data_IF_395597525196
#
_entry.id   IF_395597525196
#
_cell.length_a   1.000
_cell.length_b   1.000
_cell.length_c   1.000
_cell.angle_alpha   90.00
_cell.angle_beta   90.00
_cell.angle_gamma   90.00
#
_symmetry.space_group_name_H-M   'P 1'
#
loop_
_entity.id
_entity.type
_entity.pdbx_description
1 polymer ?
#
# COMPACT_ATOMS: atom_id res chain seq x y z
N UNK A 1 14.66 10.08 -12.61
CA UNK A 1 14.09 9.22 -13.52
C UNK A 1 15.09 8.08 -13.84
N UNK A 2 15.06 7.07 -12.54
CA UNK A 2 16.41 5.97 -12.95
C UNK A 2 16.01 4.64 -13.00
N UNK A 3 16.32 3.83 -13.81
CA UNK A 3 16.46 2.22 -14.09
C UNK A 3 16.37 1.83 -12.77
N UNK A 4 16.96 2.03 -11.63
CA UNK A 4 17.21 1.20 -10.59
C UNK A 4 16.06 1.61 -9.62
N UNK A 5 15.67 2.48 -9.00
CA UNK A 5 14.28 2.92 -8.42
C UNK A 5 13.18 2.21 -9.57
N UNK A 6 13.07 2.20 -10.64
CA UNK A 6 11.66 1.56 -11.23
C UNK A 6 11.74 0.14 -11.15
N UNK A 7 13.16 -0.39 -11.03
CA UNK A 7 13.49 -1.86 -10.98
C UNK A 7 13.47 -2.47 -9.50
N UNK A 8 13.60 -1.58 -8.57
CA UNK A 8 13.32 -2.06 -7.58
C UNK A 8 11.68 -1.95 -6.84
N UNK A 9 10.72 -0.65 -7.45
CA UNK A 9 9.78 -0.37 -7.81
C UNK A 9 8.94 -1.55 -8.00
N UNK A 10 9.45 -2.05 -9.07
CA UNK A 10 8.94 -3.70 -9.98
C UNK A 10 8.92 -4.41 -9.31
N UNK A 11 10.29 -4.70 -8.67
CA UNK A 11 10.12 -5.84 -7.60
C UNK A 11 9.73 -5.79 -6.46
N UNK A 12 9.04 -4.85 -5.75
CA UNK A 12 8.50 -4.68 -4.60
C UNK A 12 6.90 -5.00 -5.16
N UNK A 13 6.60 -4.64 -5.94
CA UNK A 13 4.95 -4.89 -6.46
C UNK A 13 4.85 -6.16 -7.08
N UNK A 14 6.05 -6.95 -7.71
CA UNK A 14 5.71 -8.10 -8.04
C UNK A 14 5.71 -9.45 -7.24
N UNK A 15 6.57 -8.65 -6.33
CA UNK A 15 6.14 -9.64 -4.63
C UNK A 15 5.23 -9.28 -3.99
N UNK A 16 4.33 -8.25 -4.06
CA UNK A 16 3.17 -8.25 -3.51
C UNK A 16 1.94 -8.84 -4.38
N UNK A 17 1.93 -8.60 -5.43
CA UNK A 17 1.09 -9.61 -6.33
C UNK A 17 1.15 -11.08 -6.21
N UNK A 18 2.46 -11.46 -5.96
CA UNK A 18 2.65 -12.85 -6.14
C UNK A 18 1.98 -13.18 -4.27
N UNK A 19 2.67 -12.72 -3.61
CA UNK A 19 1.52 -12.80 -2.50
C UNK A 19 0.55 -12.51 -2.11
N UNK A 20 -0.02 -11.82 -2.75
CA UNK A 20 -1.47 -11.83 -2.54
C UNK A 20 -2.32 -12.62 -2.94
N UNK A 21 -1.86 -13.38 -4.67
CA UNK A 21 -2.74 -14.57 -5.34
C UNK A 21 -2.67 -15.65 -4.43
N UNK A 22 -1.53 -15.67 -3.42
CA UNK A 22 -0.91 -17.29 -2.74
C UNK A 22 -2.50 -16.93 -1.10
N UNK A 23 -2.57 -15.87 -1.24
CA UNK A 23 -3.88 -15.45 0.32
C UNK A 23 -4.95 -15.65 -0.68
N UNK A 24 -5.28 -16.07 -2.19
CA UNK A 24 -6.39 -15.57 -2.65
C UNK A 24 -7.40 -13.87 -2.86
N UNK A 25 -6.25 -13.08 -2.57
CA UNK A 25 -6.46 -11.44 -2.73
C UNK A 25 -6.17 -11.21 -4.36
N UNK A 26 -7.36 -11.20 -4.65
CA UNK A 26 -7.19 -11.61 -6.41
C UNK A 26 -7.22 -9.90 -7.00
N UNK A 27 -8.27 -8.76 -6.34
CA UNK A 27 -7.16 -7.79 -6.54
C UNK A 27 -6.60 -6.97 -6.10
N UNK A 28 -5.90 -7.84 -5.44
CA UNK A 28 -4.21 -7.22 -4.94
C UNK A 28 -3.31 -7.45 -5.53
N UNK A 29 -3.65 -9.04 -6.28
CA UNK A 29 -2.59 -9.44 -7.29
C UNK A 29 -2.74 -9.20 -8.23
N UNK A 30 -4.11 -8.92 -9.05
CA UNK A 30 -3.92 -7.96 -10.31
C UNK A 30 -3.42 -6.37 -10.23
N UNK A 31 -3.97 -5.94 -9.92
CA UNK A 31 -3.29 -4.46 -8.91
C UNK A 31 -1.78 -4.65 -8.77
N UNK A 32 -1.37 -4.78 -7.94
CA UNK A 32 -0.14 -4.83 -7.69
C UNK A 32 0.64 -5.44 -9.15
N UNK A 33 0.15 -6.70 -9.75
CA UNK A 33 0.89 -7.10 -11.06
C UNK A 33 1.04 -6.15 -11.93
N UNK A 34 -0.31 -5.56 -12.30
CA UNK A 34 -0.04 -4.51 -13.41
C UNK A 34 0.93 -3.06 -12.75
N UNK A 35 0.75 -2.78 -11.90
CA UNK A 35 2.11 -1.76 -11.77
C UNK A 35 3.21 -2.17 -11.79
N UNK A 36 3.37 -3.78 -11.27
CA UNK A 36 5.10 -3.77 -11.51
C UNK A 36 5.32 -4.24 -12.84
N UNK A 37 4.39 -4.53 -13.69
CA UNK A 37 4.87 -4.71 -14.71
C UNK A 37 4.84 -3.43 -15.60
N UNK A 38 4.11 -2.51 -15.34
CA UNK A 38 4.35 -0.87 -15.82
C UNK A 38 5.34 -0.49 -15.57
N UNK A 39 5.78 -0.28 -14.10
CA UNK A 39 7.56 0.07 -13.48
C UNK A 39 8.68 -0.82 -14.39
N UNK A 40 8.72 -2.01 -14.67
CA UNK A 40 9.79 -2.84 -15.33
C UNK A 40 9.73 -2.63 -16.51
N UNK A 41 8.75 -2.59 -17.64
CA UNK A 41 8.52 -1.73 -18.67
C UNK A 41 8.89 -0.24 -19.07
N UNK A 42 8.71 0.53 -18.06
CA UNK A 42 9.68 1.71 -17.70
C UNK A 42 10.85 1.56 -17.34
N UNK A 43 11.26 0.62 -16.51
CA UNK A 43 12.72 0.52 -15.88
C UNK A 43 13.72 -0.11 -17.64
N UNK A 44 13.53 -0.72 -18.59
CA UNK A 44 13.47 -0.96 -19.55
C UNK A 44 13.76 0.04 -20.82
N UNK A 45 12.77 0.88 -20.98
CA UNK A 45 12.88 2.21 -21.60
C UNK A 45 13.97 3.14 -20.61
N UNK A 46 13.91 3.49 -19.54
CA UNK A 46 14.76 4.35 -18.33
C UNK A 46 15.96 4.08 -18.90
N UNK A 47 16.40 2.22 -19.20
CA UNK A 47 18.07 1.62 -18.88
C UNK A 47 18.67 2.00 -20.39
N UNK A 48 17.85 2.27 -21.65
CA UNK A 48 17.84 2.99 -23.17
C UNK A 48 17.82 4.57 -22.99
N UNK A 49 17.08 5.36 -22.30
CA UNK A 49 17.11 6.42 -22.49
C UNK A 49 15.85 7.65 -21.57
N UNK A 50 16.10 8.14 -20.99
CA UNK A 50 14.44 8.22 -20.11
C UNK A 50 13.56 9.21 -21.13
N UNK A 51 14.05 10.29 -21.99
CA UNK A 51 12.83 10.16 -22.71
C UNK A 51 11.91 9.42 -23.31
N UNK A 52 12.50 8.39 -23.48
CA UNK A 52 11.58 7.32 -23.85
C UNK A 52 10.10 6.67 -22.85
N UNK A 53 10.28 6.95 -21.40
CA UNK A 53 9.73 6.95 -20.42
C UNK A 53 8.44 8.17 -20.43
N UNK A 54 9.04 9.26 -20.93
CA UNK A 54 8.23 10.36 -20.53
C UNK A 54 7.30 10.60 -21.85
N UNK A 55 5.54 11.17 -21.39
CA UNK A 55 4.77 11.77 -21.98
C UNK A 55 5.70 12.77 -23.69
N UNK A 56 5.52 12.60 -24.17
CA UNK A 56 6.24 13.45 -25.67
C UNK A 56 5.31 14.50 -25.85
N UNK A 57 4.05 14.35 -25.24
CA UNK A 57 2.98 15.81 -25.35
C UNK A 57 3.66 16.93 -24.34
N UNK A 58 4.34 16.51 -23.40
CA UNK A 58 5.32 17.18 -22.66
C UNK A 58 5.97 17.76 -22.07
N UNK A 59 6.61 19.23 -23.11
CA UNK A 59 7.91 19.59 -22.89
C UNK A 59 8.72 19.75 -22.24
N UNK A 60 8.36 19.93 -20.67
CA UNK A 60 8.70 20.15 -19.64
C UNK A 60 9.42 18.61 -19.21
N UNK A 61 8.56 17.75 -19.18
CA UNK A 61 8.79 16.04 -19.10
C UNK A 61 9.93 15.73 -19.79
N UNK A 62 9.60 15.96 -21.40
CA UNK A 62 11.08 15.61 -22.01
C UNK A 62 12.58 16.72 -21.96
N UNK A 63 12.41 17.92 -21.28
CA UNK A 63 13.59 18.55 -20.86
C UNK A 63 14.10 18.06 -20.01
N UNK A 64 13.17 17.25 -18.74
CA UNK A 64 13.95 16.87 -17.68
C UNK A 64 14.50 15.45 -18.20
N UNK A 65 13.81 14.29 -19.49
CA UNK A 65 14.27 13.34 -19.82
C UNK A 65 15.80 13.23 -20.58
N UNK A 66 16.01 14.64 -20.96
CA UNK A 66 16.72 14.85 -21.87
C UNK A 66 18.34 15.76 -20.72
N UNK A 67 18.16 15.78 -20.13
CA UNK A 67 19.09 16.57 -18.79
C UNK A 67 19.20 18.23 -19.06
N UNK A 68 18.10 18.51 -19.60
CA UNK A 68 18.02 19.97 -19.97
C UNK A 68 17.04 20.54 -18.81
N UNK A 69 16.73 20.05 -17.46
CA UNK A 69 15.88 20.68 -16.47
C UNK A 69 15.91 21.71 -16.68
N UNK A 70 17.34 22.79 -16.68
CA UNK A 70 17.33 23.94 -15.90
C UNK A 70 16.10 24.79 -16.95
N UNK A 71 15.93 24.19 -17.80
CA UNK A 71 15.05 25.09 -18.60
C UNK A 71 13.60 24.42 -18.76
N UNK A 72 13.04 23.64 -17.77
CA UNK A 72 11.84 22.89 -17.47
C UNK A 72 11.36 24.10 -16.23
N UNK A 73 10.57 24.24 -16.89
CA UNK A 73 9.43 25.10 -15.54
C UNK A 73 8.71 24.88 -14.41
N UNK A 74 8.77 23.67 -14.73
CA UNK A 74 8.30 22.51 -13.55
C UNK A 74 8.95 21.58 -12.98
N UNK A 75 9.54 21.33 -11.78
CA UNK A 75 10.03 20.25 -10.85
C UNK A 75 10.06 19.21 -11.45
N UNK A 76 11.08 18.31 -11.45
CA UNK A 76 11.13 17.03 -11.59
C UNK A 76 9.99 15.77 -11.09
N UNK A 77 9.92 16.17 -9.94
CA UNK A 77 8.65 15.66 -8.92
C UNK A 77 7.07 15.50 -10.07
N UNK A 78 6.96 16.71 -11.02
CA UNK A 78 5.88 16.73 -11.97
C UNK A 78 5.92 16.21 -13.45
N UNK A 79 7.15 15.98 -13.23
CA UNK A 79 7.16 14.82 -14.75
C UNK A 79 6.01 13.87 -14.96
N UNK A 80 5.45 14.49 -16.46
CA UNK A 80 4.70 13.07 -16.28
C UNK A 80 4.99 11.73 -17.50
N UNK A 81 5.13 10.54 -17.25
CA UNK A 81 5.31 9.13 -17.92
C UNK A 81 3.91 8.81 -18.52
N UNK A 82 4.14 7.97 -19.62
CA UNK A 82 3.79 7.09 -20.62
C UNK A 82 3.29 6.36 -19.79
N UNK A 83 1.71 5.57 -20.34
CA UNK A 83 0.98 4.54 -18.99
C UNK A 83 1.59 3.11 -19.62
N UNK A 84 1.10 2.00 -18.78
CA UNK A 84 1.74 1.02 -18.89
C UNK A 84 1.42 0.21 -20.43
N UNK A 85 0.35 0.50 -21.15
CA UNK A 85 0.36 0.16 -22.63
C UNK A 85 1.21 0.89 -23.62
N UNK A 86 1.23 2.10 -23.61
CA UNK A 86 2.61 2.63 -23.82
C UNK A 86 4.08 2.65 -24.14
N UNK A 87 4.16 1.84 -22.50
CA UNK A 87 5.58 1.38 -21.89
C UNK A 87 5.66 -0.32 -22.92
N UNK A 88 4.35 -0.46 -22.73
CA UNK A 88 4.52 -1.74 -23.79
C UNK A 88 4.99 -1.93 -25.05
N UNK A 89 4.51 -1.15 -26.04
CA UNK A 89 4.00 -0.77 -27.13
C UNK A 89 5.46 -0.52 -27.44
N UNK A 90 6.40 0.59 -26.53
CA UNK A 90 7.74 1.26 -27.00
C UNK A 90 8.61 0.02 -26.68
N UNK A 91 8.30 -1.01 -25.35
CA UNK A 91 9.34 -2.26 -24.76
C UNK A 91 9.85 -3.11 -26.02
N UNK A 92 8.73 -3.59 -27.13
CA UNK A 92 8.07 -4.55 -27.77
C UNK A 92 8.98 -4.02 -29.21
N UNK A 93 9.05 -2.81 -29.66
CA UNK A 93 9.72 -2.56 -30.47
C UNK A 93 11.67 -2.51 -30.16
N UNK A 94 11.75 -2.43 -28.92
CA UNK A 94 13.16 -2.50 -28.96
C UNK A 94 13.61 -4.16 -28.38
N UNK A 95 12.64 -4.83 -27.90
CA UNK A 95 12.58 -6.45 -27.54
C UNK A 95 11.72 -7.30 -28.11
N UNK A 96 12.16 -8.34 -28.55
CA UNK A 96 11.12 -9.47 -28.33
C UNK A 96 10.38 -9.96 -27.59
N UNK A 97 9.35 -9.67 -27.17
CA UNK A 97 8.26 -9.60 -26.39
C UNK A 97 7.66 -11.47 -26.95
N UNK A 98 7.58 -11.88 -25.73
CA UNK A 98 6.81 -13.41 -26.00
C UNK A 98 5.48 -13.31 -25.86
N UNK A 99 4.57 -12.15 -25.84
CA UNK A 99 3.25 -11.65 -25.75
C UNK A 99 3.20 -10.69 -26.62
N UNK A 100 1.89 -10.39 -27.43
CA UNK A 100 0.79 -9.39 -28.23
C UNK A 100 0.79 -8.49 -27.56
N UNK A 101 0.28 -7.11 -28.07
CA UNK A 101 -0.57 -5.73 -26.88
C UNK A 101 -1.58 -6.46 -27.05
N UNK A 102 -2.27 -6.99 -27.75
CA UNK A 102 -3.56 -7.64 -27.40
C UNK A 102 -3.92 -8.91 -26.05
N UNK A 103 -2.76 -8.91 -25.72
CA UNK A 103 -2.63 -10.56 -24.86
C UNK A 103 -2.58 -9.61 -23.64
N UNK A 104 -1.87 -8.42 -23.37
CA UNK A 104 -2.14 -7.70 -22.15
C UNK A 104 -3.34 -6.76 -21.32
N UNK A 105 -4.66 -7.28 -22.43
CA UNK A 105 -5.70 -6.62 -22.22
C UNK A 105 -6.37 -6.81 -20.43
N UNK A 106 -6.30 -7.99 -20.49
CA UNK A 106 -6.47 -9.11 -19.44
C UNK A 106 -6.21 -7.78 -17.98
N UNK A 107 -4.65 -8.25 -18.11
CA UNK A 107 -3.90 -7.34 -16.88
C UNK A 107 -4.02 -5.99 -16.65
N UNK A 108 -4.11 -4.80 -18.17
CA UNK A 108 -4.74 -3.51 -17.85
C UNK A 108 -6.12 -3.37 -17.65
N UNK A 109 -6.92 -4.09 -17.84
CA UNK A 109 -8.20 -4.09 -17.51
C UNK A 109 -8.53 -4.20 -15.50
N UNK A 110 -8.17 -5.73 -15.74
CA UNK A 110 -8.10 -5.88 -14.17
C UNK A 110 -7.48 -4.82 -13.53
N UNK A 111 -6.39 -4.56 -13.68
CA UNK A 111 -5.71 -3.61 -13.07
C UNK A 111 -6.37 -2.27 -12.92
N UNK A 112 -6.92 -1.53 -14.26
CA UNK A 112 -7.94 -0.44 -13.91
C UNK A 112 -9.10 -0.29 -13.38
N UNK A 113 -9.57 -1.64 -13.21
CA UNK A 113 -10.65 -2.28 -12.10
C UNK A 113 -10.59 -1.76 -11.06
N UNK A 114 -9.75 -2.74 -10.45
CA UNK A 114 -9.34 -2.32 -9.07
C UNK A 114 -8.45 -0.74 -8.91
N UNK A 115 -7.86 -0.26 -9.96
CA UNK A 115 -7.40 1.02 -9.51
C UNK A 115 -8.64 2.06 -9.12
N UNK A 116 -9.53 1.56 -10.11
CA UNK A 116 -10.47 3.18 -10.44
C UNK A 116 -12.06 2.97 -9.98
N UNK A 117 -12.69 1.20 -9.98
CA UNK A 117 -14.16 0.97 -9.33
C UNK A 117 -13.97 -0.11 -8.32
N UNK A 118 -12.65 -0.48 -7.88
CA UNK A 118 -12.46 -0.95 -6.84
C UNK A 118 -12.79 -2.52 -6.67
N UNK A 119 -13.32 -3.44 -8.23
CA UNK A 119 -13.19 -4.25 -8.56
C UNK A 119 -13.04 -4.60 -10.00
N UNK A 120 -13.01 -6.01 -10.19
CA UNK A 120 -12.44 -6.85 -11.34
C UNK A 120 -13.06 -7.94 -11.40
N UNK A 121 -12.93 -8.61 -12.37
CA UNK A 121 -13.20 -9.95 -12.43
C UNK A 121 -12.43 -10.94 -12.13
N UNK A 122 -12.47 -11.47 -11.25
CA UNK A 122 -11.61 -12.89 -10.24
C UNK A 122 -11.52 -14.36 -11.07
N UNK A 123 -12.00 -14.11 -12.20
CA UNK A 123 -12.08 -15.36 -13.41
C UNK A 123 -11.02 -14.83 -13.95
N UNK A 124 -10.42 -14.12 -14.68
CA UNK A 124 -9.51 -13.01 -14.96
C UNK A 124 -8.01 -13.36 -14.42
N UNK A 125 -7.86 -13.18 -13.18
CA UNK A 125 -6.64 -12.94 -11.99
C UNK A 125 -5.21 -13.99 -12.59
N UNK A 126 -5.81 -15.11 -12.24
CA UNK A 126 -4.48 -16.55 -13.03
C UNK A 126 -3.91 -15.63 -14.78
N UNK A 127 -4.55 -15.63 -15.52
CA UNK A 127 -3.87 -14.91 -16.95
C UNK A 127 -4.01 -13.24 -16.70
N UNK A 128 -4.25 -12.76 -16.04
CA UNK A 128 -3.51 -11.42 -15.98
C UNK A 128 -2.70 -11.41 -15.32
N UNK A 129 -2.30 -11.92 -14.35
CA UNK A 129 -0.78 -13.06 -13.74
C UNK A 129 0.21 -13.51 -14.31
N UNK A 130 -0.29 -14.50 -15.30
CA UNK A 130 0.64 -15.53 -15.60
C UNK A 130 1.24 -14.69 -17.37
N UNK A 131 0.55 -13.63 -17.69
CA UNK A 131 1.01 -12.29 -18.79
C UNK A 131 1.86 -11.26 -17.83
N UNK A 132 1.76 -10.81 -16.75
CA UNK A 132 2.59 -9.98 -16.05
C UNK A 132 3.99 -11.14 -15.78
N UNK A 133 4.30 -12.20 -15.27
CA UNK A 133 5.23 -12.50 -15.14
C UNK A 133 5.85 -13.16 -16.59
N UNK A 134 5.29 -13.65 -17.82
CA UNK A 134 5.69 -13.41 -18.65
C UNK A 134 6.46 -12.29 -19.58
N UNK A 135 5.66 -11.46 -19.64
CA UNK A 135 6.39 -9.77 -19.92
C UNK A 135 7.96 -10.12 -18.73
N UNK A 136 7.48 -9.95 -17.31
CA UNK A 136 8.79 -9.77 -16.17
C UNK A 136 9.61 -10.43 -16.76
N UNK A 137 10.02 -11.73 -17.04
CA UNK A 137 10.98 -12.45 -17.35
C UNK A 137 11.29 -12.20 -18.46
N UNK A 138 11.04 -11.84 -20.07
CA UNK A 138 11.74 -11.07 -21.21
C UNK A 138 12.04 -9.73 -20.76
N UNK A 139 11.90 -9.03 -19.82
CA UNK A 139 12.07 -7.78 -19.57
C UNK A 139 13.48 -8.15 -18.81
N UNK A 140 13.62 -8.94 -17.66
CA UNK A 140 14.35 -8.99 -17.02
C UNK A 140 15.62 -9.37 -17.56
N UNK A 141 15.80 -10.35 -18.51
CA UNK A 141 16.56 -10.98 -18.96
C UNK A 141 17.25 -10.12 -20.46
N UNK A 142 16.23 -9.48 -21.04
CA UNK A 142 17.20 -7.92 -21.52
C UNK A 142 17.84 -7.23 -20.74
N UNK A 143 17.00 -6.83 -19.53
CA UNK A 143 18.50 -6.20 -18.76
C UNK A 143 19.23 -6.42 -18.00
N UNK A 144 19.45 -8.13 -18.28
CA UNK A 144 20.70 -8.83 -17.46
C UNK A 144 20.30 -9.21 -16.29
N UNK A 145 18.95 -8.71 -15.80
CA UNK A 145 18.94 -8.70 -14.16
C UNK A 145 18.57 -9.73 -13.66
N UNK A 146 19.50 -10.05 -12.69
CA UNK A 146 19.38 -11.35 -11.37
C UNK A 146 17.61 -12.03 -11.09
N UNK A 147 17.34 -12.64 -12.33
CA UNK A 147 16.06 -13.47 -11.34
C UNK A 147 15.91 -14.16 -10.24
N UNK A 148 16.89 -14.43 -9.87
CA UNK A 148 16.27 -15.50 -8.19
C UNK A 148 16.47 -14.10 -7.49
N UNK A 149 17.78 -13.11 -7.55
CA UNK A 149 17.12 -11.80 -6.81
C UNK A 149 15.89 -10.95 -6.82
N UNK A 150 15.25 -11.08 -8.34
CA UNK A 150 14.22 -10.08 -8.24
C UNK A 150 13.12 -10.98 -7.93
N UNK A 151 12.58 -12.04 -8.06
CA UNK A 151 11.83 -12.87 -7.29
C UNK A 151 11.86 -13.44 -6.18
N UNK A 152 12.87 -13.25 -5.98
CA UNK A 152 13.48 -14.13 -4.14
C UNK A 152 12.77 -15.05 -4.26
N UNK A 153 11.71 -15.29 -2.71
CA UNK A 153 10.86 -16.69 -2.62
C UNK A 153 10.03 -17.34 -4.03
N UNK A 154 9.47 -16.46 -4.92
CA UNK A 154 8.68 -17.32 -6.21
C UNK A 154 9.38 -17.44 -6.78
N UNK A 155 11.14 -17.51 -6.87
CA UNK A 155 11.45 -17.76 -8.81
C UNK A 155 11.61 -19.72 -9.36
N UNK A 156 11.40 -20.11 -8.10
CA UNK A 156 10.97 -21.42 -8.58
C UNK A 156 9.70 -21.83 -8.78
N UNK A 157 8.77 -21.08 -8.16
CA UNK A 157 7.23 -21.40 -8.64
C UNK A 157 6.91 -20.30 -9.45
N UNK A 158 6.83 -19.48 -9.51
CA UNK A 158 6.42 -18.39 -10.18
C UNK A 158 5.64 -18.52 -12.03
N UNK A 159 5.93 -19.55 -12.38
CA UNK A 159 5.71 -20.12 -13.75
C UNK A 159 4.49 -21.45 -13.71
N UNK A 160 3.93 -21.39 -12.46
CA UNK A 160 3.00 -22.55 -12.20
C UNK A 160 2.21 -21.83 -11.08
N UNK A 161 1.34 -20.87 -11.37
CA UNK A 161 0.85 -20.12 -10.21
C UNK A 161 -0.14 -21.00 -9.74
N UNK A 162 -1.02 -21.74 -10.40
CA UNK A 162 -2.26 -22.61 -9.37
C UNK A 162 -1.29 -23.21 -8.47
N UNK A 163 -0.08 -24.04 -9.16
CA UNK A 163 0.69 -24.77 -7.80
C UNK A 163 1.17 -23.89 -6.64
N UNK A 164 1.39 -22.70 -6.72
CA UNK A 164 2.15 -21.88 -6.15
C UNK A 164 1.17 -21.44 -5.08
N UNK A 165 -0.38 -21.41 -5.62
CA UNK A 165 -1.27 -20.83 -4.47
C UNK A 165 -1.80 -22.44 -3.64
N UNK A 166 -1.79 -23.54 -4.45
CA UNK A 166 -2.17 -25.24 -3.88
C UNK A 166 -0.70 -25.19 -2.53
N UNK A 167 0.41 -24.60 -2.28
CA UNK A 167 1.44 -25.01 -1.81
C UNK A 167 0.82 -23.76 -0.61
N UNK A 168 1.34 -22.55 -1.05
CA UNK A 168 0.93 -22.04 0.12
C UNK A 168 -0.73 -22.01 0.86
N UNK A 169 -1.64 -22.68 -0.14
CA UNK A 169 -3.31 -22.90 1.14
C UNK A 169 -2.56 -23.88 2.08
N UNK A 170 -2.07 -24.91 1.45
CA UNK A 170 -1.69 -25.98 1.92
C UNK A 170 -0.68 -26.29 3.27
N UNK A 171 0.38 -25.10 3.05
CA UNK A 171 1.25 -24.84 4.27
C UNK A 171 0.79 -23.50 5.17
N UNK A 172 -0.76 -22.95 5.23
CA UNK A 172 -1.30 -22.37 5.98
C UNK A 172 -2.30 -23.35 7.16
N UNK A 173 -2.56 -24.40 5.99
CA UNK A 173 -3.58 -25.37 6.77
C UNK A 173 -2.71 -26.37 7.75
N UNK A 174 -1.28 -26.23 7.31
CA UNK A 174 -0.39 -27.02 7.57
C UNK A 174 0.54 -26.38 9.30
N UNK A 175 0.37 -24.97 8.99
CA UNK A 175 0.71 -24.50 10.37
C UNK A 175 0.01 -24.59 11.60
N UNK A 176 0.96 -25.39 12.67
CA UNK A 176 0.28 -26.02 13.36
C UNK A 176 -0.15 -24.75 14.54
N UNK A 177 -1.83 -25.00 14.74
CA UNK A 177 -1.99 -24.22 16.19
C UNK A 177 -1.51 -24.66 17.81
N UNK A 178 -0.16 -23.55 17.57
CA UNK A 178 0.37 -23.35 18.54
C UNK A 178 2.17 -23.64 18.68
N UNK A 179 2.94 -22.81 18.66
CA UNK A 179 3.91 -22.83 19.15
C UNK A 179 3.65 -22.30 20.79
N UNK A 180 4.08 -23.07 21.70
CA UNK A 180 3.40 -22.26 23.35
C UNK A 180 4.28 -21.47 23.58
N UNK A 181 3.80 -20.57 23.75
CA UNK A 181 4.46 -19.21 24.83
C UNK A 181 4.85 -19.70 25.79
N UNK A 182 5.47 -19.87 26.55
CA UNK A 182 6.33 -20.17 28.13
C UNK A 182 5.36 -19.23 29.07
N UNK A 183 4.65 -19.49 29.80
CA UNK A 183 3.49 -18.24 30.38
C UNK A 183 4.35 -17.14 30.99
N UNK A 184 4.04 -16.44 30.22
CA UNK A 184 3.90 -14.94 30.93
C UNK A 184 2.77 -14.74 31.77
N UNK A 185 3.00 -14.21 32.87
CA UNK A 185 1.86 -14.17 34.07
C UNK A 185 0.90 -13.90 33.39
N UNK A 186 -0.43 -14.97 33.56
CA UNK A 186 -1.69 -15.05 32.56
C UNK A 186 -2.50 -14.13 33.53
N UNK A 187 -2.09 -13.79 35.05
CA UNK A 187 -2.88 -13.03 35.89
C UNK A 187 -2.67 -11.39 35.50
N UNK A 188 -2.48 -11.02 34.63
CA UNK A 188 -2.72 -9.74 33.79
C UNK A 188 -2.98 -9.02 32.63
N UNK A 189 -3.78 -10.69 32.08
CA UNK A 189 -4.18 -10.28 31.20
C UNK A 189 -5.55 -11.30 30.91
N UNK A 190 -6.52 -10.42 32.59
CA UNK A 190 -7.88 -11.17 32.32
C UNK A 190 -9.10 -10.50 31.36
N UNK A 191 -9.48 -11.31 30.65
CA UNK A 191 -11.01 -10.97 30.05
C UNK A 191 -10.65 -9.59 28.95
N UNK A 192 -10.45 -10.01 27.70
CA UNK A 192 -10.58 -9.13 26.44
C UNK A 192 -11.49 -10.01 25.66
N UNK A 193 -11.87 -11.47 25.63
CA UNK A 193 -12.27 -12.25 24.42
C UNK A 193 -13.85 -12.78 24.48
N UNK A 194 -14.60 -11.99 25.86
CA UNK A 194 -16.14 -12.95 25.77
C UNK A 194 -17.15 -11.01 25.50
N UNK A 195 -16.42 -10.30 24.91
CA UNK A 195 -17.21 -8.45 25.06
C UNK A 195 -17.38 -8.24 23.55
N UNK A 196 -16.91 -8.59 22.53
CA UNK A 196 -17.53 -8.51 20.92
C UNK A 196 -19.56 -8.15 20.76
N UNK A 197 -19.70 -7.32 21.32
CA UNK A 197 -20.87 -6.65 21.08
C UNK A 197 -21.77 -7.73 20.11
N UNK A 198 -22.58 -8.55 20.75
CA UNK A 198 -23.87 -9.19 19.93
C UNK A 198 -24.29 -7.65 19.43
N UNK A 199 -24.96 -7.90 18.09
CA UNK A 199 -25.46 -6.76 17.05
C UNK A 199 -27.18 -6.93 17.49
N UNK A 200 -27.19 -5.67 18.20
CA UNK A 200 -28.36 -4.77 18.50
C UNK A 200 -28.39 -4.18 17.29
N UNK A 201 -30.00 -4.68 16.55
CA UNK A 201 -30.31 -3.83 15.30
C UNK A 201 -30.01 -2.31 15.02
N UNK A 202 -30.18 -2.03 13.84
CA UNK A 202 -30.69 -1.34 12.79
C UNK A 202 -29.90 0.86 13.30
N UNK A 203 -28.62 0.96 12.28
CA UNK A 203 -29.17 1.75 11.50
C UNK A 203 -28.19 1.93 10.79
N UNK A 204 -28.51 2.18 9.21
CA UNK A 204 -27.54 2.71 7.84
C UNK A 204 -25.99 3.34 7.75
N UNK A 205 -25.57 3.01 8.91
CA UNK A 205 -23.55 3.20 9.29
C UNK A 205 -23.22 2.10 8.21
N UNK A 206 -23.94 1.63 7.09
CA UNK A 206 -23.80 0.15 6.72
C UNK A 206 -22.92 -0.14 5.65
N UNK A 207 -22.10 -1.12 5.56
CA UNK A 207 -21.37 -1.62 4.56
C UNK A 207 -19.68 -0.99 5.00
N UNK A 208 -19.56 0.29 4.57
CA UNK A 208 -18.32 1.12 5.08
C UNK A 208 -17.89 0.75 6.10
N UNK A 209 -18.25 0.52 7.48
CA UNK A 209 -18.04 0.18 9.17
C UNK A 209 -17.39 -1.12 8.86
N UNK A 210 -17.84 -2.09 7.87
CA UNK A 210 -17.76 -3.53 8.06
C UNK A 210 -16.82 -3.59 7.15
N UNK A 211 -16.66 -2.99 6.05
CA UNK A 211 -15.03 -3.14 5.54
C UNK A 211 -14.31 -2.84 6.39
N UNK A 212 -14.80 -1.64 6.95
CA UNK A 212 -13.22 -0.40 7.86
C UNK A 212 -12.88 -1.50 9.22
N UNK A 213 -13.39 -2.92 9.71
CA UNK A 213 -13.30 -3.62 10.64
C UNK A 213 -12.42 -4.69 9.94
N UNK A 214 -12.77 -5.52 8.64
CA UNK A 214 -11.90 -6.05 8.04
C UNK A 214 -10.59 -5.16 7.65
N UNK A 215 -10.66 -4.37 6.98
CA UNK A 215 -9.35 -3.73 6.55
C UNK A 215 -8.86 -3.00 8.04
N UNK A 216 -9.11 -2.84 8.93
CA UNK A 216 -8.43 -2.48 10.10
C UNK A 216 -7.98 -3.70 11.09
N UNK A 217 -8.83 -4.86 10.89
CA UNK A 217 -7.84 -6.20 11.26
C UNK A 217 -6.89 -6.52 10.45
N UNK A 218 -6.71 -6.42 9.58
CA UNK A 218 -5.50 -6.89 8.65
C UNK A 218 -4.45 -5.68 8.74
N UNK A 219 -4.78 -4.31 8.88
CA UNK A 219 -3.81 -3.45 9.18
C UNK A 219 -3.10 -3.79 10.52
N UNK A 220 -3.60 -4.19 11.86
CA UNK A 220 -3.06 -4.42 12.59
C UNK A 220 -2.56 -5.77 12.79
N UNK A 221 -3.07 -6.76 12.17
CA UNK A 221 -2.07 -7.88 11.95
C UNK A 221 -0.94 -7.83 11.06
N UNK A 222 -0.41 -6.93 9.79
CA UNK A 222 0.16 -6.24 9.32
C UNK A 222 1.52 -5.55 10.35
N UNK A 223 0.81 -4.83 11.04
CA UNK A 223 2.02 -4.02 11.66
C UNK A 223 2.35 -4.92 13.05
N UNK A 224 1.68 -5.63 13.48
CA UNK A 224 1.82 -6.99 14.30
C UNK A 224 3.27 -7.79 13.67
N UNK A 225 3.05 -8.38 12.87
CA UNK A 225 4.27 -8.98 12.37
C UNK A 225 5.00 -7.71 11.91
N UNK A 226 4.84 -6.68 11.49
CA UNK A 226 6.23 -5.65 10.99
C UNK A 226 6.92 -5.20 12.50
N UNK A 227 6.31 -5.39 13.30
CA UNK A 227 6.62 -4.77 14.59
C UNK A 227 7.95 -6.18 15.24
N UNK A 228 7.09 -7.05 15.34
CA UNK A 228 7.61 -8.17 15.24
C UNK A 228 9.27 -8.94 14.58
N UNK A 229 9.46 -8.38 13.66
CA UNK A 229 10.24 -8.19 12.49
C UNK A 229 11.25 -7.05 12.62
N UNK A 230 11.02 -5.94 13.07
CA UNK A 230 11.61 -4.84 13.15
C UNK A 230 12.62 -4.74 14.84
N UNK A 231 11.77 -5.54 15.75
CA UNK A 231 12.41 -5.89 16.91
C UNK A 231 12.67 -7.02 17.81
N UNK A 232 12.63 -8.14 16.80
CA UNK A 232 13.14 -9.32 17.54
C UNK A 232 14.15 -9.52 17.91
N UNK A 233 14.41 -9.92 19.23
CA UNK A 233 15.43 -9.93 20.05
C UNK A 233 16.45 -8.85 20.27
N UNK A 234 15.51 -7.40 20.31
CA UNK A 234 15.87 -6.39 20.84
C UNK A 234 14.91 -5.94 22.27
N UNK A 235 15.65 -5.45 23.39
CA UNK A 235 15.37 -5.65 24.76
C UNK A 235 14.00 -4.38 24.87
N UNK A 236 13.41 -3.93 25.62
CA UNK A 236 12.49 -3.00 25.76
C UNK A 236 13.43 -1.17 26.11
N UNK A 237 14.38 -1.43 26.46
CA UNK A 237 15.01 0.27 26.14
C UNK A 237 16.04 -0.13 24.98
N UNK A 238 16.48 -1.04 24.52
CA UNK A 238 16.22 -0.75 22.42
C UNK A 238 15.24 -0.19 22.08
N UNK A 239 14.18 -0.61 22.41
CA UNK A 239 12.64 -0.12 21.88
C UNK A 239 12.32 1.33 22.19
N UNK A 240 12.57 1.28 23.44
CA UNK A 240 12.08 2.60 23.84
C UNK A 240 13.47 3.37 23.03
N UNK A 241 14.29 3.30 22.93
CA UNK A 241 15.37 4.56 22.00
C UNK A 241 15.81 4.29 20.45
N UNK A 242 15.20 3.59 19.74
CA UNK A 242 14.62 3.24 18.73
C UNK A 242 13.24 4.36 18.54
N UNK A 243 12.51 4.46 19.24
CA UNK A 243 10.93 5.09 19.00
C UNK A 243 11.48 6.72 19.69
N UNK A 244 12.49 6.55 20.47
CA UNK A 244 12.60 8.19 20.77
C UNK A 244 13.98 8.89 19.92
N UNK A 245 14.14 8.45 18.22
CA UNK A 245 14.34 9.35 17.55
C UNK A 245 13.35 9.65 16.61
N UNK A 246 12.37 10.90 17.14
CA UNK A 246 11.41 11.33 15.83
C UNK A 246 11.95 11.74 14.52
N UNK A 247 11.29 10.61 14.12
CA UNK A 247 11.16 11.02 12.35
C UNK A 247 11.02 12.88 12.34
N UNK A 248 12.24 13.42 11.82
CA UNK A 248 11.71 14.30 10.93
C UNK A 248 11.04 14.21 9.53
N UNK A 249 9.54 13.71 9.97
CA UNK A 249 9.06 13.60 9.01
C UNK A 249 8.74 15.60 9.01
N UNK A 250 8.39 15.51 7.75
CA UNK A 250 8.44 17.13 7.16
C UNK A 250 7.12 17.27 7.55
N UNK A 251 6.53 17.58 8.41
CA UNK A 251 5.08 17.78 9.28
C UNK A 251 4.23 19.06 8.46
N UNK A 252 5.40 19.59 7.73
CA UNK A 252 4.41 20.95 6.55
C UNK A 252 3.78 20.26 5.20
N UNK A 253 4.10 19.16 5.03
CA UNK A 253 3.98 18.44 3.64
C UNK A 253 2.15 17.96 3.95
N UNK A 254 1.41 18.19 4.96
CA UNK A 254 -0.15 17.89 4.95
C UNK A 254 -0.87 18.98 5.32
N UNK A 255 0.11 20.17 5.64
CA UNK A 255 -0.82 21.22 5.84
C UNK A 255 -1.17 21.73 6.86
N UNK A 256 -1.97 23.04 7.79
CA UNK A 256 -2.54 22.91 8.78
C UNK A 256 -3.39 21.91 9.29
N UNK A 257 -2.29 20.63 10.22
CA UNK A 257 -3.52 19.64 10.87
C UNK A 257 -3.32 20.16 11.91
N UNK A 258 -5.08 19.67 12.96
CA UNK A 258 -3.98 19.29 14.75
C UNK A 258 -4.11 17.78 14.72
N UNK A 259 -3.30 17.72 15.54
CA UNK A 259 -2.43 16.48 16.39
C UNK A 259 -2.67 16.14 17.65
N UNK A 260 -2.73 15.63 17.51
CA UNK A 260 -3.00 14.20 18.86
C UNK A 260 -2.40 13.20 19.60
N UNK A 261 -1.26 13.11 20.37
CA UNK A 261 -0.80 12.11 20.26
C UNK A 261 -2.11 10.73 21.73
N UNK A 262 -2.33 9.32 20.61
CA UNK A 262 -2.66 8.66 21.52
C UNK A 262 -1.94 6.99 21.39
N UNK A 263 -2.28 6.26 22.19
CA UNK A 263 -1.78 5.06 22.43
C UNK A 263 -1.87 4.03 21.04
N UNK A 264 -0.89 3.50 20.86
CA UNK A 264 -1.00 2.44 19.96
C UNK A 264 -1.77 1.32 20.18
N UNK A 265 -2.67 0.98 19.57
CA UNK A 265 -3.65 -0.59 19.77
C UNK A 265 -2.62 -2.32 19.68
N UNK A 266 -1.32 -1.50 18.88
CA UNK A 266 -0.23 -2.46 18.16
C UNK A 266 0.61 -2.87 18.79
N UNK A 267 1.45 -2.00 19.35
CA UNK A 267 2.14 -1.87 20.18
C UNK A 267 2.96 -1.12 20.90
N UNK A 268 1.41 -0.23 21.71
CA UNK A 268 1.74 0.74 22.87
C UNK A 268 2.43 1.72 22.99
N UNK A 269 3.18 2.22 21.71
CA UNK A 269 3.88 3.20 21.55
C UNK A 269 2.95 4.29 21.47
N UNK A 270 3.53 5.58 21.39
CA UNK A 270 2.80 7.48 20.83
C UNK A 270 2.56 7.44 19.71
N UNK A 271 1.26 7.34 19.00
CA UNK A 271 0.85 7.53 17.46
C UNK A 271 0.28 8.94 17.18
N UNK A 272 0.51 9.56 16.24
CA UNK A 272 -0.34 10.60 15.55
C UNK A 272 -1.99 10.67 14.80
N UNK A 273 -2.54 11.00 16.27
CA UNK A 273 -4.15 11.36 15.07
C UNK A 273 -4.33 12.82 14.73
N UNK A 274 -4.12 12.51 13.39
CA UNK A 274 -4.47 14.04 12.74
C UNK A 274 -5.82 13.87 11.94
N UNK A 275 -6.52 15.00 12.36
CA UNK A 275 -6.91 16.11 11.51
C UNK A 275 -7.28 17.30 10.46
N UNK A 276 -7.36 17.08 9.53
CA UNK A 276 -7.12 17.98 8.07
C UNK A 276 -8.27 19.74 8.29
N UNK A 277 -7.59 20.81 8.70
CA UNK A 277 -8.06 21.56 8.70
C UNK A 277 -8.65 22.46 7.02
N UNK A 278 -8.00 21.66 6.31
CA UNK A 278 -8.29 22.25 4.86
C UNK A 278 -9.53 21.87 4.01
N UNK A 279 -10.49 20.94 4.54
CA UNK A 279 -11.76 20.49 4.41
C UNK A 279 -13.05 21.06 4.93
N UNK A 280 -12.73 22.12 5.82
CA UNK A 280 -13.70 23.34 6.13
C UNK A 280 -14.54 24.22 5.19
N UNK A 281 -15.75 23.81 5.77
CA UNK A 281 -17.01 24.13 4.55
C UNK A 281 -16.45 26.00 5.22
N UNK A 282 -16.02 26.98 3.90
CA UNK A 282 -16.39 28.33 4.18
C UNK A 282 -17.02 28.74 5.28
N UNK A 283 -16.59 29.56 6.20
CA UNK A 283 -17.85 30.24 7.16
C UNK A 283 -19.00 30.49 6.69
N UNK A 284 -20.27 29.87 7.20
CA UNK A 284 -21.80 30.44 6.41
C UNK A 284 -21.71 32.09 6.65
N UNK A 285 -22.02 32.78 5.81
CA UNK A 285 -22.70 34.19 6.26
C UNK A 285 -23.46 34.51 7.03
N UNK A 286 -23.33 35.37 7.67
CA UNK A 286 -23.83 36.01 9.35
C UNK A 286 -25.22 35.92 9.56
N UNK A 287 -25.48 34.86 10.29
CA UNK A 287 -26.78 34.73 11.03
C UNK A 287 -27.53 32.91 10.78
N UNK A 288 -26.73 31.86 10.82
CA UNK A 288 -27.12 30.85 11.28
C UNK A 288 -26.14 30.42 12.47
N UNK A 289 -26.90 29.94 13.79
CA UNK A 289 -25.88 29.61 14.55
C UNK A 289 -25.30 28.69 13.77
N UNK A 290 -23.60 28.32 13.49
CA UNK A 290 -23.46 27.33 13.12
C UNK A 290 -23.25 26.06 14.52
N UNK A 291 -23.48 24.84 14.48
CA UNK A 291 -22.68 23.90 15.03
C UNK A 291 -21.70 24.04 14.46
N UNK A 292 -20.29 23.80 15.37
CA UNK A 292 -19.37 23.82 15.16
C UNK A 292 -19.21 22.13 14.64
N UNK A 293 -19.02 21.97 13.21
CA UNK A 293 -19.03 20.62 12.81
C UNK A 293 -17.48 20.32 13.48
N UNK A 294 -17.29 19.26 14.20
CA UNK A 294 -16.34 19.03 15.18
C UNK A 294 -15.29 18.94 14.56
N UNK A 295 -13.95 19.62 14.30
CA UNK A 295 -12.71 18.96 13.83
C UNK A 295 -12.73 17.07 14.24
N UNK A 296 -13.36 15.95 13.04
CA UNK A 296 -12.97 14.56 13.17
C UNK A 296 -11.69 14.52 12.84
N UNK A 297 -10.96 13.37 13.55
CA UNK A 297 -9.90 12.76 13.09
C UNK A 297 -10.06 12.25 12.18
N UNK A 298 -9.15 12.33 10.86
CA UNK A 298 -9.08 11.59 9.32
C UNK A 298 -8.31 10.07 9.53
N UNK A 299 -6.91 10.56 9.92
CA UNK A 299 -5.60 9.59 9.61
C UNK A 299 -5.27 9.34 11.70
N UNK A 300 -4.66 8.23 11.64
CA UNK A 300 -3.92 7.81 12.58
C UNK A 300 -2.50 7.21 12.25
N UNK A 301 -1.11 7.58 12.74
CA UNK A 301 0.01 6.63 12.17
C UNK A 301 0.91 6.04 13.70
N UNK A 302 1.05 5.23 13.83
CA UNK A 302 2.28 5.01 14.25
C UNK A 302 3.53 4.67 14.11
N UNK A 303 4.55 5.33 14.13
CA UNK A 303 5.79 5.19 13.42
C UNK A 303 7.03 4.14 13.98
N UNK A 304 6.85 3.59 15.23
CA UNK A 304 6.72 2.29 15.83
C UNK A 304 6.97 1.25 14.91
N UNK A 305 5.38 0.80 14.89
CA UNK A 305 4.59 -0.74 14.08
C UNK A 305 4.21 0.02 12.77
N UNK A 306 4.40 0.93 12.25
CA UNK A 306 3.92 0.88 10.88
C UNK A 306 2.36 1.28 10.62
N UNK A 307 1.35 0.98 12.33
CA UNK A 307 -0.43 0.87 11.69
C UNK A 307 -0.61 1.95 11.11
N UNK A 308 -0.85 2.22 10.01
CA UNK A 308 -1.50 3.65 9.03
C UNK A 308 -3.55 2.87 9.18
N UNK A 309 -3.73 4.19 9.47
CA UNK A 309 -5.17 3.89 9.56
C UNK A 309 -5.79 5.39 8.93
N UNK A 310 -6.44 5.09 7.72
CA UNK A 310 -6.74 5.85 6.72
C UNK A 310 -8.14 7.00 6.46
N UNK A 311 -8.86 6.52 7.35
CA UNK A 311 -10.36 6.95 7.45
C UNK A 311 -11.02 7.11 8.77
N UNK A 312 -12.10 7.81 8.89
CA UNK A 312 -12.74 8.04 10.07
C UNK A 312 -13.14 6.61 10.85
N UNK A 313 -13.81 5.57 9.61
CA UNK A 313 -14.28 4.35 9.75
C UNK A 313 -13.37 3.50 10.61
N UNK A 314 -12.43 3.93 10.43
CA UNK A 314 -11.12 2.58 10.78
C UNK A 314 -10.53 3.11 12.16
N UNK A 315 -10.74 4.85 12.27
CA UNK A 315 -10.30 5.32 13.75
C UNK A 315 -11.23 4.42 14.75
N UNK A 316 -12.94 4.85 14.26
CA UNK A 316 -14.10 4.50 15.10
C UNK A 316 -13.79 2.69 15.52
N UNK A 317 -13.21 2.11 14.78
CA UNK A 317 -13.34 0.37 14.86
C UNK A 317 -12.29 0.27 16.30
N UNK A 318 -10.94 1.60 16.36
CA UNK A 318 -10.14 1.39 17.24
C UNK A 318 -10.62 2.37 18.53
N UNK A 319 -12.05 2.65 18.40
CA UNK A 319 -12.76 3.97 19.65
C UNK A 319 -11.98 5.20 19.38
N UNK A 320 -10.97 5.41 18.40
CA UNK A 320 -10.35 6.22 18.09
C UNK A 320 -10.74 7.76 17.56
N UNK A 321 -12.73 7.56 17.58
CA UNK A 321 -12.85 8.89 16.94
C UNK A 321 -13.73 9.09 17.68
N UNK A 322 -13.91 8.89 18.67
CA UNK A 322 -15.09 8.98 20.12
C UNK A 322 -14.22 10.57 20.67
N UNK A 323 -15.02 11.71 20.66
CA UNK A 323 -14.56 13.12 20.77
C UNK A 323 -14.01 12.82 22.57
N UNK A 324 -13.28 13.46 23.12
CA UNK A 324 -12.81 13.76 24.66
C UNK A 324 -14.04 14.56 25.17
N UNK A 325 -14.26 14.85 26.74
CA UNK A 325 -14.92 15.40 27.18
C UNK A 325 -15.32 17.11 26.96
N UNK A 326 -13.92 17.84 26.14
CA UNK A 326 -13.62 18.63 25.96
C UNK A 326 -13.32 18.80 24.23
N UNK A 327 -13.94 17.63 23.77
CA UNK A 327 -13.82 17.89 21.79
C UNK A 327 -12.36 17.24 21.33
N UNK A 328 -12.50 16.81 20.20
CA UNK A 328 -10.64 16.05 19.96
C UNK A 328 -9.45 17.08 20.14
N UNK A 329 -10.22 18.46 19.83
CA UNK A 329 -9.08 19.19 20.18
C UNK A 329 -9.35 20.00 20.88
N UNK A 330 -8.98 20.01 22.19
CA UNK A 330 -9.56 21.45 23.23
C UNK A 330 -8.55 22.48 22.84
N UNK A 331 -9.15 23.75 22.49
CA UNK A 331 -8.61 24.64 22.89
C UNK A 331 -8.52 25.36 24.06
#
# INVERSE_FOLDING_TARGET
>A
MDKTSLLASAQRQMNRAMSAWCTSDNDMAVLHGGIGTEHLLKALLAARHPSLLVDGRDFNSLLHATGQSTYAASPETKVKTIGALDAFKRAAALITMPVKERDLDPLLTARNGVAHLGAHDDAVTHDALAIAVTVADAVLADLQENIPTFWGPWTGTRLDLEQMQREAQSAAEQAPEGVGIEAVDERQLGNWEDGLLEPVAEDFRSESFQVAKIAVAVKVRCAKKLYRVLYYGKTPEEIAKADMVEPEADRSEYGECLYLSVKCPVCGADGDVAASLGNQPKRPKKGRRSRREGDFPDYFDCDTCGLELDNRYELEVLGMAAPSRNGWFGY
#
